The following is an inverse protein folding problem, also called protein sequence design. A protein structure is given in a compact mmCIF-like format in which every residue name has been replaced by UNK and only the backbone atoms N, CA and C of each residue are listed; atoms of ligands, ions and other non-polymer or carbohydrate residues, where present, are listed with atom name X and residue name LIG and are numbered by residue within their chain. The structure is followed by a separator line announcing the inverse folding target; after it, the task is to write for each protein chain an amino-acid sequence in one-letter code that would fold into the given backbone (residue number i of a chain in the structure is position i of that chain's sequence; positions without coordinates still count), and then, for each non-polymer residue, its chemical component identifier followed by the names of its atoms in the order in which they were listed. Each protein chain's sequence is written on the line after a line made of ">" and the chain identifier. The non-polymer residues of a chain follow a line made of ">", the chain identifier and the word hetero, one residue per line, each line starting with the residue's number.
data_IF_829565115114
#
_entry.id   IF_829565115114
#
_cell.length_a   1.000
_cell.length_b   1.000
_cell.length_c   1.000
_cell.angle_alpha   90.00
_cell.angle_beta   90.00
_cell.angle_gamma   90.00
#
_symmetry.space_group_name_H-M   'P 1'
#
loop_
_entity.id
_entity.type
_entity.pdbx_description
1 polymer ?
#
# COMPACT_ATOMS: atom_id res chain seq x y z
N UNK A 1 19.63 2.84 -10.55
CA UNK A 1 18.92 1.21 -10.42
C UNK A 1 17.38 1.94 -11.00
N UNK A 2 16.69 1.05 -11.16
CA UNK A 2 15.78 0.55 -12.17
C UNK A 2 14.70 1.34 -11.34
N UNK A 3 13.48 1.53 -11.84
CA UNK A 3 12.33 1.97 -11.24
C UNK A 3 11.58 1.33 -11.91
N UNK A 4 10.80 0.73 -10.70
CA UNK A 4 9.27 -0.30 -11.15
C UNK A 4 8.11 0.31 -11.02
N UNK A 5 7.52 0.46 -12.16
CA UNK A 5 6.14 1.33 -12.22
C UNK A 5 5.10 0.41 -11.97
N UNK A 6 3.99 0.70 -11.07
CA UNK A 6 3.05 -0.02 -10.71
C UNK A 6 1.84 0.50 -12.09
N UNK A 7 0.97 -0.17 -12.98
CA UNK A 7 0.05 0.69 -13.62
C UNK A 7 -0.80 0.23 -13.27
N UNK A 8 -0.76 -0.46 -12.61
CA UNK A 8 -2.69 -0.88 -12.36
C UNK A 8 -3.03 -0.33 -11.67
N UNK A 9 -3.39 0.87 -11.16
CA UNK A 9 -4.44 2.23 -10.85
C UNK A 9 -3.43 3.52 -11.34
N UNK A 10 -3.11 3.54 -11.95
CA UNK A 10 -2.54 4.66 -12.79
C UNK A 10 -3.26 5.51 -13.24
N UNK A 11 -4.88 5.06 -14.01
CA UNK A 11 -5.52 6.23 -14.00
C UNK A 11 -6.38 7.18 -12.83
N UNK A 12 -6.32 6.33 -11.71
CA UNK A 12 -6.42 6.73 -10.73
C UNK A 12 -6.33 7.81 -9.95
N UNK A 13 -6.83 9.34 -9.98
CA UNK A 13 -6.42 10.27 -9.34
C UNK A 13 -5.48 10.18 -8.25
N UNK A 14 -5.96 9.84 -6.90
CA UNK A 14 -5.00 9.60 -5.75
C UNK A 14 -4.26 8.18 -5.81
N UNK A 15 -3.85 7.68 -6.97
CA UNK A 15 -2.54 6.69 -6.75
C UNK A 15 -1.64 6.92 -7.16
N UNK A 16 -0.55 6.68 -6.07
CA UNK A 16 1.07 7.56 -5.94
C UNK A 16 1.79 7.25 -7.06
N UNK A 17 2.31 7.64 -8.31
CA UNK A 17 2.85 6.85 -9.04
C UNK A 17 4.49 7.35 -8.52
N UNK A 18 5.65 7.07 -9.16
CA UNK A 18 6.95 7.46 -9.02
C UNK A 18 6.84 9.45 -9.55
N UNK A 19 6.37 9.60 -10.24
CA UNK A 19 6.36 11.13 -10.01
C UNK A 19 5.64 12.43 -9.46
N UNK A 20 4.49 11.74 -9.22
CA UNK A 20 3.70 12.25 -7.63
C UNK A 20 4.69 12.29 -6.39
N UNK A 21 5.45 11.09 -5.92
CA UNK A 21 6.43 11.11 -5.31
C UNK A 21 7.10 11.65 -5.27
N UNK A 22 8.29 11.79 -6.54
CA UNK A 22 9.58 12.44 -6.31
C UNK A 22 9.04 13.84 -6.53
N UNK A 23 7.89 14.14 -7.23
CA UNK A 23 7.55 16.11 -6.82
C UNK A 23 7.12 16.17 -5.80
N UNK A 24 6.71 15.12 -4.63
CA UNK A 24 6.37 15.52 -3.42
C UNK A 24 7.47 15.75 -2.57
N UNK A 25 8.10 15.04 -2.47
CA UNK A 25 9.92 15.28 -2.36
C UNK A 25 11.05 16.18 -2.63
N UNK A 26 10.73 17.46 -3.79
CA UNK A 26 11.14 18.35 -4.67
C UNK A 26 12.50 17.44 -5.32
N UNK A 27 12.34 15.98 -5.57
CA UNK A 27 13.24 15.52 -6.42
C UNK A 27 13.11 15.75 -8.08
N UNK A 28 13.90 16.22 -8.70
CA UNK A 28 13.46 16.81 -10.27
C UNK A 28 13.89 14.96 -10.81
N UNK A 29 12.72 15.17 -11.81
CA UNK A 29 13.02 13.63 -12.54
C UNK A 29 14.40 13.32 -12.77
N UNK A 30 14.41 12.57 -12.59
CA UNK A 30 15.77 11.28 -13.18
C UNK A 30 15.33 11.40 -14.45
N UNK A 31 15.75 12.09 -15.57
CA UNK A 31 15.57 11.71 -17.07
C UNK A 31 15.57 10.53 -17.38
N UNK A 32 14.42 9.63 -17.81
CA UNK A 32 14.69 8.71 -19.17
C UNK A 32 15.86 7.51 -18.23
N UNK A 33 15.57 7.06 -17.48
CA UNK A 33 16.21 5.67 -17.21
C UNK A 33 15.45 4.87 -17.38
N UNK A 34 15.80 3.60 -17.85
CA UNK A 34 15.34 2.45 -18.00
C UNK A 34 14.07 1.90 -16.91
N UNK A 35 13.28 1.82 -17.48
CA UNK A 35 11.71 1.88 -16.14
C UNK A 35 11.09 0.38 -16.54
N UNK A 36 10.79 -0.57 -15.73
CA UNK A 36 9.94 -1.75 -15.35
C UNK A 36 8.20 -1.17 -15.51
N UNK A 37 7.76 -1.34 -16.43
CA UNK A 37 6.04 -1.02 -15.99
C UNK A 37 5.15 -2.58 -15.85
N UNK A 38 4.99 -2.42 -15.13
CA UNK A 38 3.97 -3.45 -14.74
C UNK A 38 2.22 -3.31 -14.15
N UNK A 39 1.65 -3.90 -14.55
CA UNK A 39 0.44 -3.33 -14.20
C UNK A 39 -0.73 -4.68 -13.19
N UNK A 40 -0.18 -5.21 -12.38
CA UNK A 40 -0.08 -5.88 -11.29
C UNK A 40 0.89 -5.34 -10.36
N UNK A 41 0.22 -4.92 -9.26
CA UNK A 41 0.88 -4.65 -8.02
C UNK A 41 1.54 -5.70 -7.32
N UNK A 42 1.54 -7.06 -7.49
CA UNK A 42 1.66 -7.73 -7.13
C UNK A 42 3.17 -8.24 -7.61
N UNK A 43 2.82 -8.40 -9.09
CA UNK A 43 3.80 -8.88 -9.96
C UNK A 43 5.26 -8.19 -9.57
N UNK A 44 4.92 -6.24 -9.55
CA UNK A 44 5.52 -5.10 -9.01
C UNK A 44 6.05 -5.72 -7.87
N UNK A 45 6.14 -6.09 -7.31
CA UNK A 45 6.20 -6.28 -5.48
C UNK A 45 7.55 -8.02 -5.77
N UNK A 46 6.88 -8.44 -6.73
CA UNK A 46 7.89 -9.66 -7.03
C UNK A 46 9.14 -9.20 -7.83
N UNK A 47 8.72 -8.65 -8.63
CA UNK A 47 10.22 -7.91 -9.39
C UNK A 47 11.02 -7.49 -8.60
N UNK A 48 10.51 -6.93 -7.32
CA UNK A 48 11.64 -6.07 -6.45
C UNK A 48 12.21 -7.07 -5.80
N UNK A 49 11.54 -8.00 -5.24
CA UNK A 49 12.24 -9.27 -4.03
C UNK A 49 13.22 -10.39 -5.37
N UNK A 50 12.85 -9.84 -6.62
CA UNK A 50 13.82 -10.51 -7.51
C UNK A 50 14.76 -9.67 -8.01
N UNK A 51 15.04 -8.64 -7.46
CA UNK A 51 16.24 -7.47 -7.81
C UNK A 51 16.44 -6.65 -8.92
N UNK A 52 14.65 -6.64 -9.44
CA UNK A 52 14.73 -6.36 -10.94
C UNK A 52 14.88 -4.52 -10.71
N UNK A 53 14.95 -3.82 -9.16
CA UNK A 53 15.11 -2.47 -9.11
C UNK A 53 14.15 -1.98 -8.02
N UNK A 54 13.55 -0.72 -7.90
CA UNK A 54 13.01 -0.50 -7.04
C UNK A 54 11.55 0.16 -7.04
N UNK A 55 10.82 -0.37 -6.07
CA UNK A 55 9.35 -0.27 -6.36
C UNK A 55 8.64 1.14 -5.10
N UNK A 56 7.46 1.65 -5.56
CA UNK A 56 6.75 1.75 -4.85
C UNK A 56 6.10 1.01 -4.08
N UNK A 57 5.50 1.46 -2.95
CA UNK A 57 4.54 -0.40 -2.22
C UNK A 57 3.96 0.80 -1.11
N UNK A 58 2.35 -0.23 -1.05
CA UNK A 58 1.80 0.31 0.28
C UNK A 58 2.13 -0.91 1.51
N UNK A 59 2.23 -0.12 2.55
CA UNK A 59 2.77 -0.81 3.61
C UNK A 59 2.23 -2.29 4.04
N UNK A 60 0.63 -1.90 3.86
CA UNK A 60 0.35 -3.54 4.28
C UNK A 60 0.31 -4.22 2.99
N UNK A 61 1.23 -4.07 1.71
CA UNK A 61 1.69 -5.08 0.95
C UNK A 61 2.62 -6.28 1.02
N UNK A 62 3.94 -5.21 1.95
CA UNK A 62 5.40 -5.33 1.73
C UNK A 62 5.52 -5.74 3.22
N UNK A 63 4.54 -5.57 3.91
CA UNK A 63 5.23 -6.00 5.60
C UNK A 63 5.76 -7.25 5.98
N UNK A 64 5.25 -8.31 5.50
CA UNK A 64 6.18 -9.95 5.62
C UNK A 64 7.47 -9.85 5.07
N UNK A 65 7.16 -9.24 3.77
CA UNK A 65 8.27 -9.01 2.93
C UNK A 65 9.59 -8.31 3.92
N UNK A 66 8.95 -6.80 4.50
CA UNK A 66 9.96 -6.79 5.21
C UNK A 66 10.84 -7.39 5.99
N UNK A 67 9.97 -7.72 7.39
CA UNK A 67 10.07 -8.51 8.34
C UNK A 67 10.37 -9.84 7.99
N UNK A 68 10.58 -10.69 7.12
CA UNK A 68 10.98 -11.75 6.59
C UNK A 68 12.48 -11.55 5.67
N UNK A 69 13.09 -10.27 5.86
CA UNK A 69 14.18 -9.30 5.19
C UNK A 69 14.28 -9.92 4.19
N UNK A 70 13.19 -10.36 2.70
CA UNK A 70 13.07 -10.44 1.47
C UNK A 70 13.01 -8.91 0.58
N UNK A 71 12.24 -7.77 1.65
CA UNK A 71 12.56 -6.53 1.24
C UNK A 71 12.96 -5.76 2.06
N UNK A 72 13.55 -4.17 1.75
CA UNK A 72 14.07 -3.25 2.40
C UNK A 72 13.38 -2.38 2.41
N UNK A 73 13.49 -1.34 3.30
CA UNK A 73 12.74 0.15 3.31
C UNK A 73 13.80 0.85 3.20
N UNK A 74 14.05 1.56 2.11
CA UNK A 74 15.19 2.45 1.82
C UNK A 74 15.08 4.19 2.47
N UNK A 75 13.53 4.15 2.46
CA UNK A 75 13.73 5.36 3.09
C UNK A 75 12.58 5.23 4.23
N UNK A 76 13.31 5.09 5.64
CA UNK A 76 11.96 4.84 6.51
C UNK A 76 11.52 5.78 7.26
N UNK A 77 12.02 6.58 6.88
CA UNK A 77 11.23 8.18 7.14
C UNK A 77 10.40 9.09 6.34
N UNK A 78 10.69 8.20 5.33
CA UNK A 78 9.66 8.89 3.92
C UNK A 78 8.48 7.94 3.39
N UNK A 79 7.23 8.89 4.00
CA UNK A 79 6.24 7.74 3.59
C UNK A 79 4.98 9.20 3.27
N UNK A 80 4.07 8.67 2.58
CA UNK A 80 2.78 9.13 2.01
C UNK A 80 1.79 8.70 2.35
N UNK A 81 0.70 9.85 3.24
CA UNK A 81 -0.67 8.77 3.48
C UNK A 81 -1.52 8.71 2.14
N UNK A 82 -1.58 7.42 1.83
CA UNK A 82 -2.58 7.03 0.40
C UNK A 82 -4.16 7.55 1.00
N UNK A 83 -4.76 8.44 0.19
CA UNK A 83 -6.30 8.84 0.40
C UNK A 83 -6.76 7.79 -0.06
N UNK A 84 -6.53 6.53 -0.64
CA UNK A 84 -7.27 5.13 -0.41
C UNK A 84 -7.38 4.44 0.14
N UNK A 85 -8.73 3.59 0.69
CA UNK A 85 -9.14 2.72 1.81
C UNK A 85 -9.51 2.01 0.94
N UNK A 86 -9.38 0.78 2.13
CA UNK A 86 -9.69 -0.74 1.46
C UNK A 86 -11.14 -1.11 2.56
N UNK A 87 -12.06 -1.55 1.75
CA UNK A 87 -13.76 -1.15 2.39
C UNK A 87 -14.07 -2.86 2.05
N UNK A 88 -14.23 -3.09 3.29
CA UNK A 88 -15.09 -4.16 3.48
C UNK A 88 -16.99 -4.35 3.28
N UNK A 89 -16.52 -5.29 1.92
CA UNK A 89 -18.58 -5.05 1.48
C UNK A 89 -19.04 -6.35 1.65
N UNK A 90 -20.27 -6.15 1.67
CA UNK A 90 -21.02 -7.39 1.58
C UNK A 90 -22.35 -7.20 1.33
N UNK A 91 -23.50 -7.99 0.88
CA UNK A 91 -24.97 -7.84 0.55
C UNK A 91 -25.63 -7.13 1.82
N UNK A 92 -26.71 -6.05 1.63
CA UNK A 92 -27.43 -5.40 2.40
C UNK A 92 -28.51 -6.32 3.03
N UNK A 93 -28.76 -6.36 4.72
CA UNK A 93 -29.07 -7.64 5.34
C UNK A 93 -27.85 -8.55 5.95
N UNK A 94 -26.80 -8.65 5.38
CA UNK A 94 -26.24 -9.73 5.72
C UNK A 94 -25.46 -9.39 6.97
N UNK A 95 -25.59 -8.24 7.62
CA UNK A 95 -24.81 -7.64 8.66
C UNK A 95 -24.79 -8.42 10.00
N UNK A 96 -26.14 -8.63 10.08
CA UNK A 96 -26.51 -9.71 11.45
C UNK A 96 -25.83 -11.07 11.73
N UNK A 97 -25.81 -11.51 10.61
CA UNK A 97 -25.37 -12.91 9.93
C UNK A 97 -24.11 -13.41 11.10
N UNK A 98 -24.28 -14.32 11.73
CA UNK A 98 -22.91 -15.16 12.78
C UNK A 98 -21.77 -14.84 12.17
N UNK A 99 -21.52 -15.15 10.83
CA UNK A 99 -20.40 -15.81 10.26
C UNK A 99 -19.80 -14.54 9.86
N UNK A 100 -20.98 -13.67 9.11
CA UNK A 100 -20.51 -11.98 8.43
C UNK A 100 -19.71 -11.27 9.63
N UNK A 101 -20.80 -11.26 11.14
CA UNK A 101 -20.30 -10.40 11.81
C UNK A 101 -19.32 -10.62 12.70
N UNK A 102 -18.87 -12.22 12.60
CA UNK A 102 -17.46 -12.70 13.59
C UNK A 102 -16.34 -12.53 12.56
N UNK A 103 -16.23 -12.32 11.28
CA UNK A 103 -15.57 -12.35 10.24
C UNK A 103 -15.07 -10.54 9.49
N UNK A 104 -16.28 -9.71 10.19
CA UNK A 104 -16.12 -8.25 10.07
C UNK A 104 -15.35 -7.93 11.96
N UNK A 105 -15.45 -8.52 12.77
CA UNK A 105 -15.16 -7.80 14.04
C UNK A 105 -13.53 -8.56 13.75
N UNK A 106 -13.36 -9.66 13.45
CA UNK A 106 -12.04 -10.09 13.24
C UNK A 106 -11.18 -9.16 12.33
N UNK A 107 -11.30 -8.38 11.20
CA UNK A 107 -10.92 -8.13 10.09
C UNK A 107 -10.52 -7.14 10.67
N UNK A 108 -11.67 -6.05 11.06
CA UNK A 108 -11.66 -4.79 11.72
C UNK A 108 -10.30 -4.47 12.84
N UNK A 109 -9.98 -6.02 14.03
CA UNK A 109 -9.39 -5.94 14.61
C UNK A 109 -7.76 -5.77 14.48
N UNK A 110 -7.69 -6.67 13.17
CA UNK A 110 -6.01 -6.72 12.68
C UNK A 110 -6.01 -5.78 12.05
N UNK A 111 -6.96 -4.89 11.39
CA UNK A 111 -6.62 -3.41 10.62
C UNK A 111 -6.09 -2.76 11.68
N UNK A 112 -6.83 -2.59 12.56
CA UNK A 112 -6.26 -1.69 13.86
C UNK A 112 -5.67 -1.99 14.37
N UNK A 113 -4.17 -3.53 14.66
CA UNK A 113 -3.34 -4.11 14.95
C UNK A 113 -2.66 -3.22 14.28
N UNK A 114 -2.48 -3.61 13.08
CA UNK A 114 -1.95 -3.27 11.65
C UNK A 114 -1.20 -1.42 11.58
N UNK A 115 -2.32 -1.09 11.68
CA UNK A 115 -2.15 0.57 11.81
C UNK A 115 -1.86 1.40 13.30
N UNK A 116 -1.75 0.25 13.91
CA UNK A 116 -0.86 0.60 14.95
C UNK A 116 0.25 0.71 15.18
N UNK A 117 0.82 -0.53 14.72
CA UNK A 117 2.27 -1.48 14.45
C UNK A 117 2.80 -0.22 13.59
N UNK A 118 2.13 0.52 12.41
CA UNK A 118 3.08 1.42 11.65
C UNK A 118 3.27 2.70 11.91
N UNK A 119 1.77 3.34 12.74
CA UNK A 119 1.73 5.01 13.14
C UNK A 119 1.87 4.95 14.62
N UNK A 120 2.05 4.18 15.33
CA UNK A 120 1.99 4.22 17.08
C UNK A 120 1.99 5.71 17.57
N UNK A 121 1.90 6.53 16.89
CA UNK A 121 1.89 8.02 17.51
C UNK A 121 0.20 8.61 16.90
N UNK A 122 -0.61 8.13 15.68
CA UNK A 122 -1.98 8.54 15.89
C UNK A 122 -3.02 7.19 15.83
N UNK A 123 -3.55 7.94 16.83
CA UNK A 123 -4.83 7.32 17.58
C UNK A 123 -5.94 7.47 16.64
N UNK A 124 -6.29 8.53 15.49
CA UNK A 124 -6.96 8.56 14.37
C UNK A 124 -7.14 7.57 13.23
N UNK A 125 -7.81 6.44 13.66
CA UNK A 125 -8.23 5.88 12.19
C UNK A 125 -9.94 5.74 12.66
N UNK A 126 -10.50 6.66 12.01
CA UNK A 126 -11.88 6.98 11.85
C UNK A 126 -12.68 5.73 10.59
N UNK A 127 -13.15 4.61 11.66
CA UNK A 127 -13.71 3.88 10.67
C UNK A 127 -15.35 4.36 10.98
N UNK A 128 -15.33 4.56 10.01
CA UNK A 128 -17.26 5.39 9.85
C UNK A 128 -17.62 4.06 9.54
N UNK A 129 -18.95 4.22 9.27
CA UNK A 129 -19.83 3.21 9.14
C UNK A 129 -20.38 3.81 7.53
N UNK A 130 -20.92 3.00 7.05
CA UNK A 130 -21.36 3.65 5.75
C UNK A 130 -22.72 3.38 5.69
#
# INVERSE_FOLDING_TARGET
>A
QTLIHDLSMEQHKDFITWDRWLRRFNVQSIARKPALRINNSAAVLQAAIDGHGIALARSIMVDDDIKSGRLIRLCPDVSLTSPLSYYLVYRPGCDSLPKIANFRAWIIEQAQAFNHAINPGNLSSKIEPL
#
